data_IF_343858709131
#
_entry.id   IF_343858709131
#
_cell.length_a   1.000
_cell.length_b   1.000
_cell.length_c   1.000
_cell.angle_alpha   90.00
_cell.angle_beta   90.00
_cell.angle_gamma   90.00
#
_symmetry.space_group_name_H-M   'P 1'
#
loop_
_entity.id
_entity.type
_entity.pdbx_description
1 polymer ?
#
# COMPACT_ATOMS: atom_id res chain seq x y z
N UNK A 1 25.96 -43.52 -4.22
CA UNK A 1 24.38 -42.96 -3.60
C UNK A 1 24.69 -42.13 -2.67
N UNK A 2 23.80 -40.67 -3.28
CA UNK A 2 24.05 -39.75 -2.25
C UNK A 2 22.90 -38.86 -2.88
N UNK A 3 21.91 -39.12 -2.39
CA UNK A 3 20.55 -38.72 -2.42
C UNK A 3 20.54 -37.05 -2.18
N UNK A 4 20.29 -36.50 -3.35
CA UNK A 4 19.88 -34.56 -2.76
C UNK A 4 18.53 -34.59 -3.05
N UNK A 5 17.98 -34.57 -2.10
CA UNK A 5 16.57 -33.86 -1.59
C UNK A 5 16.28 -32.84 -2.27
N UNK A 6 15.79 -32.97 -3.35
CA UNK A 6 14.95 -31.69 -4.73
C UNK A 6 13.73 -31.46 -3.68
N UNK A 7 13.61 -30.65 -2.95
CA UNK A 7 12.55 -29.86 -2.71
C UNK A 7 12.04 -28.73 -3.41
N UNK A 8 10.91 -29.87 -4.49
CA UNK A 8 9.86 -28.97 -5.41
C UNK A 8 9.22 -28.26 -4.89
N UNK A 9 8.70 -27.15 -4.80
CA UNK A 9 7.55 -26.23 -4.20
C UNK A 9 6.49 -26.41 -5.28
N UNK A 10 5.77 -27.56 -5.44
CA UNK A 10 4.89 -27.33 -6.58
C UNK A 10 3.27 -26.33 -6.34
N UNK A 11 4.02 -25.16 -6.69
CA UNK A 11 2.65 -24.10 -6.84
C UNK A 11 1.04 -24.76 -7.64
N UNK A 12 0.52 -25.81 -6.50
CA UNK A 12 -0.81 -25.72 -6.73
C UNK A 12 -1.42 -24.40 -7.12
N UNK A 13 -1.79 -23.91 -8.51
CA UNK A 13 -2.57 -22.59 -8.84
C UNK A 13 -4.07 -23.55 -7.81
N UNK A 14 -4.13 -22.86 -6.60
CA UNK A 14 -6.00 -23.16 -6.44
C UNK A 14 -6.73 -21.81 -6.70
N UNK A 15 -7.51 -21.62 -7.59
CA UNK A 15 -8.00 -20.69 -7.99
C UNK A 15 -9.52 -21.12 -6.24
N UNK A 16 -8.57 -20.10 -5.68
CA UNK A 16 -9.26 -19.42 -4.91
C UNK A 16 -10.50 -19.21 -4.65
N UNK A 17 -11.82 -20.04 -5.04
CA UNK A 17 -13.08 -19.53 -5.07
C UNK A 17 -12.85 -18.37 -3.34
N UNK A 18 -13.24 -17.63 -3.76
CA UNK A 18 -13.17 -16.38 -2.33
C UNK A 18 -14.04 -17.03 -1.30
N UNK A 19 -13.07 -17.33 -0.26
CA UNK A 19 -13.92 -18.03 0.88
C UNK A 19 -14.06 -16.50 1.43
N UNK A 20 -15.29 -15.56 1.58
CA UNK A 20 -15.66 -14.65 2.45
C UNK A 20 -14.55 -13.55 3.09
N UNK A 21 -14.31 -12.75 2.25
CA UNK A 21 -13.06 -11.46 2.84
C UNK A 21 -13.45 -10.59 4.17
N UNK A 22 -13.91 -11.51 5.16
CA UNK A 22 -14.58 -10.61 6.22
C UNK A 22 -13.58 -10.24 7.30
N UNK A 23 -12.05 -10.56 7.06
CA UNK A 23 -11.23 -10.18 8.06
C UNK A 23 -10.43 -8.58 7.52
N UNK A 24 -10.33 -7.60 8.34
CA UNK A 24 -9.81 -6.75 8.12
C UNK A 24 -8.76 -6.66 7.49
N UNK A 25 -7.81 -7.55 8.22
CA UNK A 25 -6.04 -7.71 7.90
C UNK A 25 -6.31 -7.91 6.31
N UNK A 26 -7.01 -8.38 5.54
CA UNK A 26 -6.92 -8.81 4.19
C UNK A 26 -6.57 -8.14 3.00
N UNK A 27 -6.29 -6.90 3.29
CA UNK A 27 -6.49 -5.62 2.43
C UNK A 27 -5.41 -4.84 3.63
N UNK A 28 -4.27 -5.31 3.78
CA UNK A 28 -2.81 -4.29 4.11
C UNK A 28 -2.80 -3.03 3.54
N UNK A 29 -2.24 -2.39 4.25
CA UNK A 29 -1.54 -1.13 3.79
C UNK A 29 -0.85 -0.66 2.36
N UNK A 30 -0.24 -1.86 1.93
CA UNK A 30 0.29 -2.21 0.63
C UNK A 30 -0.66 -2.48 -0.62
N UNK A 31 -1.66 -3.49 -0.13
CA UNK A 31 -2.86 -3.49 -1.27
C UNK A 31 -3.87 -2.20 -0.87
N UNK A 32 -3.66 -1.18 -0.53
CA UNK A 32 -4.03 -0.32 -0.64
C UNK A 32 -3.21 1.11 -1.61
N UNK A 33 -4.13 1.41 -2.56
CA UNK A 33 -3.54 2.86 -3.43
C UNK A 33 -4.83 4.00 -2.25
N UNK A 34 -3.99 5.02 -2.04
CA UNK A 34 -4.79 6.27 -1.21
C UNK A 34 -4.75 7.08 -2.61
N UNK A 35 -6.24 7.58 -2.59
CA UNK A 35 -6.73 8.26 -3.56
C UNK A 35 -7.44 9.97 -2.84
N UNK A 36 -7.30 9.66 -1.49
CA UNK A 36 -7.53 11.12 -0.53
C UNK A 36 -7.19 10.67 0.70
N UNK A 37 -6.25 12.18 1.06
CA UNK A 37 -6.18 11.58 2.50
C UNK A 37 -6.07 13.06 3.25
N UNK A 38 -6.92 13.26 4.37
CA UNK A 38 -6.54 14.51 5.46
C UNK A 38 -6.23 13.90 6.61
N UNK A 39 -5.22 14.37 7.10
CA UNK A 39 -4.68 14.35 8.38
C UNK A 39 -4.85 15.46 9.28
N UNK A 40 -5.31 16.80 8.53
CA UNK A 40 -5.83 17.91 9.14
C UNK A 40 -4.89 18.83 9.67
N UNK A 41 -3.26 18.39 9.10
CA UNK A 41 -2.20 18.90 9.71
C UNK A 41 -2.38 20.23 9.49
N UNK A 42 -3.31 20.78 8.21
CA UNK A 42 -3.07 22.40 7.58
C UNK A 42 -4.72 22.09 7.04
N UNK A 43 -5.36 23.49 6.40
CA UNK A 43 -6.67 23.46 6.06
C UNK A 43 -6.60 23.59 4.58
N UNK A 44 -5.44 23.26 3.80
CA UNK A 44 -5.90 23.06 2.37
C UNK A 44 -6.70 22.20 1.91
N UNK A 45 -7.10 21.27 2.51
CA UNK A 45 -8.45 20.21 2.28
C UNK A 45 -10.18 20.96 2.24
N UNK A 46 -9.84 22.05 3.01
CA UNK A 46 -11.07 22.98 2.65
C UNK A 46 -12.58 22.00 3.03
N UNK A 47 -13.05 21.60 4.14
CA UNK A 47 -14.44 20.96 3.97
C UNK A 47 -15.55 22.11 4.36
N UNK A 48 -16.52 21.28 3.29
CA UNK A 48 -17.82 22.39 3.16
C UNK A 48 -18.65 22.04 4.42
N UNK A 49 -18.70 23.23 5.59
CA UNK A 49 -19.53 22.80 6.35
C UNK A 49 -21.08 23.09 6.25
N UNK A 50 -22.39 22.08 6.01
CA UNK A 50 -23.62 22.57 6.12
C UNK A 50 -24.45 21.93 7.21
N UNK A 51 -24.32 22.89 7.85
CA UNK A 51 -25.01 23.21 8.85
C UNK A 51 -26.10 24.01 8.52
N UNK A 52 -27.52 23.92 9.22
CA UNK A 52 -28.65 24.81 9.52
C UNK A 52 -28.86 25.64 10.73
N UNK A 53 -27.27 25.79 11.66
CA UNK A 53 -27.11 25.89 13.00
C UNK A 53 -26.63 26.55 12.86
N UNK A 54 -26.63 28.37 12.87
CA UNK A 54 -25.09 28.99 12.47
C UNK A 54 -24.09 29.35 13.70
N UNK A 55 -24.59 28.63 15.09
CA UNK A 55 -23.85 28.72 15.85
C UNK A 55 -22.56 27.15 16.03
N UNK A 56 -23.14 26.46 15.24
CA UNK A 56 -22.60 25.26 14.64
C UNK A 56 -20.76 25.16 13.75
N UNK A 57 -19.78 25.25 13.96
CA UNK A 57 -18.25 25.38 13.53
C UNK A 57 -17.54 24.42 13.71
N UNK A 58 -16.44 24.19 12.22
CA UNK A 58 -15.64 23.85 12.67
C UNK A 58 -14.27 24.22 12.71
N UNK A 59 -13.08 23.73 13.13
CA UNK A 59 -12.22 24.19 13.27
C UNK A 59 -10.93 23.53 12.80
N UNK A 60 -9.51 23.86 12.54
CA UNK A 60 -7.97 22.74 12.50
C UNK A 60 -7.35 22.87 13.82
N UNK A 61 -7.56 22.08 14.85
CA UNK A 61 -6.64 22.52 16.00
C UNK A 61 -5.71 21.39 16.44
N UNK A 62 -4.57 21.86 16.59
CA UNK A 62 -4.16 20.13 17.25
C UNK A 62 -3.62 18.83 15.90
N UNK A 63 -3.56 19.31 14.85
CA UNK A 63 -3.92 17.70 13.89
C UNK A 63 -5.37 17.38 13.98
N UNK A 64 -6.39 17.71 14.17
CA UNK A 64 -7.64 17.41 14.06
C UNK A 64 -9.06 18.26 13.69
N UNK A 65 -9.64 17.66 12.97
CA UNK A 65 -10.88 18.59 12.27
C UNK A 65 -11.76 18.56 13.66
N UNK A 66 -11.92 19.35 14.61
CA UNK A 66 -12.61 19.36 15.33
C UNK A 66 -13.92 20.14 15.13
N UNK A 67 -15.29 19.13 15.06
CA UNK A 67 -16.68 19.58 15.16
C UNK A 67 -17.51 19.57 16.41
N UNK A 68 -17.72 21.28 16.59
CA UNK A 68 -18.26 22.04 17.37
C UNK A 68 -19.80 21.84 17.09
N UNK A 69 -20.65 20.98 17.98
CA UNK A 69 -21.87 21.28 17.90
C UNK A 69 -22.52 21.97 19.06
N UNK A 70 -23.17 23.03 18.76
CA UNK A 70 -23.79 23.65 19.72
C UNK A 70 -25.27 23.42 19.70
N UNK A 71 -25.97 22.80 18.72
CA UNK A 71 -27.50 22.67 18.63
C UNK A 71 -27.43 21.85 17.51
N UNK A 72 -28.79 20.65 17.51
CA UNK A 72 -29.05 19.57 16.95
C UNK A 72 -28.31 18.88 16.02
N UNK A 73 -27.20 19.12 14.89
CA UNK A 73 -26.57 18.16 14.64
C UNK A 73 -25.49 19.18 13.62
N UNK A 74 -24.68 18.90 13.20
CA UNK A 74 -23.22 19.08 12.22
C UNK A 74 -23.00 18.48 11.26
N UNK A 75 -22.89 18.51 9.91
CA UNK A 75 -21.95 17.75 8.66
C UNK A 75 -21.46 18.26 8.22
N UNK A 76 -20.48 18.12 7.67
CA UNK A 76 -19.40 18.36 6.69
C UNK A 76 -18.87 17.75 5.47
N UNK A 77 -19.14 18.01 4.34
CA UNK A 77 -19.21 17.26 3.25
C UNK A 77 -17.50 17.37 2.86
N UNK A 78 -17.45 16.53 2.07
CA UNK A 78 -16.49 16.35 0.71
C UNK A 78 -16.49 15.69 -0.45
N UNK A 79 -16.58 16.48 -1.38
CA UNK A 79 -16.64 16.57 -2.85
C UNK A 79 -15.39 15.59 -3.49
N UNK A 80 -15.35 14.21 -3.65
CA UNK A 80 -14.24 13.72 -3.84
C UNK A 80 -14.28 12.67 -5.05
N UNK A 81 -14.64 12.64 -6.46
CA UNK A 81 -14.81 11.92 -7.51
C UNK A 81 -14.01 10.59 -7.65
N UNK A 82 -14.71 9.40 -7.52
CA UNK A 82 -13.68 8.40 -7.48
C UNK A 82 -14.15 7.39 -8.79
N UNK A 83 -13.77 6.13 -9.26
CA UNK A 83 -14.49 5.05 -9.59
C UNK A 83 -14.74 3.93 -8.56
N UNK A 84 -16.24 4.52 -8.56
CA UNK A 84 -17.00 3.71 -7.44
C UNK A 84 -17.49 2.13 -8.66
N UNK A 85 -16.80 1.71 -9.32
CA UNK A 85 -17.07 0.20 -9.58
C UNK A 85 -15.44 -0.51 -9.66
N UNK A 86 -14.45 0.48 -9.35
CA UNK A 86 -13.65 -0.88 -8.40
C UNK A 86 -13.83 -0.79 -6.86
N UNK A 87 -12.97 -2.00 -6.25
CA UNK A 87 -13.13 -1.91 -4.63
C UNK A 87 -12.64 -0.61 -4.38
N UNK A 88 -12.71 -0.46 -3.41
CA UNK A 88 -12.19 0.77 -2.69
C UNK A 88 -12.76 0.49 -1.05
N UNK A 89 -12.03 1.51 -0.17
CA UNK A 89 -11.94 1.67 0.78
C UNK A 89 -12.12 3.34 1.62
N UNK A 90 -12.85 3.19 2.52
CA UNK A 90 -13.45 4.97 3.57
C UNK A 90 -13.13 4.57 4.59
N UNK A 91 -12.32 5.21 5.38
CA UNK A 91 -11.65 5.58 7.18
C UNK A 91 -11.82 6.27 7.28
N UNK A 92 -12.49 6.69 8.60
CA UNK A 92 -12.31 7.91 9.21
C UNK A 92 -11.63 7.20 10.95
N UNK A 93 -10.76 8.52 11.62
CA UNK A 93 -10.41 7.73 12.75
C UNK A 93 -10.92 9.11 13.71
N UNK A 94 -11.62 8.82 15.04
CA UNK A 94 -12.56 10.13 15.92
C UNK A 94 -12.54 9.52 17.11
N UNK A 95 -13.10 10.77 18.21
CA UNK A 95 -13.02 11.00 19.04
C UNK A 95 -13.59 11.81 19.77
N UNK A 96 -14.82 11.53 20.91
CA UNK A 96 -15.59 12.33 20.99
C UNK A 96 -14.61 13.21 22.45
N UNK A 97 -15.03 14.42 21.94
CA UNK A 97 -14.03 15.33 23.23
C UNK A 97 -15.76 15.97 24.48
N UNK A 98 -16.78 16.13 24.29
CA UNK A 98 -17.66 16.66 24.49
C UNK A 98 -18.68 15.55 23.97
N UNK A 99 -19.28 15.22 25.50
CA UNK A 99 -20.67 14.31 25.31
C UNK A 99 -20.37 12.93 24.81
N UNK A 100 -19.99 11.92 25.27
CA UNK A 100 -19.62 10.71 25.06
C UNK A 100 -20.79 9.62 25.18
N UNK A 101 -21.67 10.52 24.68
CA UNK A 101 -23.05 9.61 24.39
C UNK A 101 -23.71 10.49 22.72
N UNK A 102 -23.23 11.25 22.17
CA UNK A 102 -22.59 11.85 21.31
C UNK A 102 -23.09 10.74 19.73
N UNK A 103 -23.92 10.90 18.85
CA UNK A 103 -23.62 10.10 17.48
C UNK A 103 -22.98 10.64 16.85
N UNK A 104 -21.74 9.93 16.16
CA UNK A 104 -20.86 10.79 15.18
C UNK A 104 -20.47 9.49 13.61
N UNK A 105 -20.18 9.92 12.74
CA UNK A 105 -19.69 8.82 11.94
C UNK A 105 -19.63 9.46 10.33
N UNK A 106 -19.42 9.09 9.37
CA UNK A 106 -19.00 9.03 7.98
C UNK A 106 -20.35 8.69 7.07
N UNK A 107 -20.35 9.88 6.26
CA UNK A 107 -21.29 9.69 4.76
C UNK A 107 -20.66 9.27 4.06
N UNK A 108 -21.43 8.54 2.94
CA UNK A 108 -20.60 8.42 1.42
C UNK A 108 -21.90 8.58 0.97
N UNK A 109 -21.39 8.39 -1.14
CA UNK A 109 -22.45 8.45 -2.03
C UNK A 109 -23.85 9.31 -2.16
N UNK A 110 -23.32 11.07 -1.11
CA UNK A 110 -24.55 11.95 -0.98
C UNK A 110 -24.74 12.65 -1.95
N UNK A 111 -25.25 13.49 -1.75
CA UNK A 111 -25.81 15.40 -2.50
C UNK A 111 -25.79 15.75 -1.20
N UNK A 112 -24.65 16.94 -1.10
CA UNK A 112 -24.66 18.01 -0.41
C UNK A 112 -26.09 19.26 0.29
N UNK A 113 -26.28 19.24 0.87
CA UNK A 113 -27.47 19.99 1.51
C UNK A 113 -28.58 19.17 1.02
N UNK A 114 -28.43 17.58 1.02
CA UNK A 114 -30.01 17.07 0.69
C UNK A 114 -29.64 15.47 1.95
N UNK A 115 -30.75 14.94 2.01
CA UNK A 115 -31.31 13.40 3.10
C UNK A 115 -30.32 12.52 2.28
N UNK A 116 -30.27 12.82 0.97
CA UNK A 116 -29.90 11.92 0.32
C UNK A 116 -28.33 11.37 0.02
N UNK A 117 -28.41 10.63 0.86
CA UNK A 117 -26.85 9.58 1.57
C UNK A 117 -26.73 8.47 2.07
N UNK A 118 -25.97 7.86 2.11
CA UNK A 118 -25.61 6.93 3.69
C UNK A 118 -25.14 7.56 4.22
N UNK A 119 -25.31 6.81 5.91
CA UNK A 119 -24.13 6.78 6.80
C UNK A 119 -23.79 5.57 7.56
N UNK A 120 -22.75 5.73 8.04
CA UNK A 120 -22.69 4.72 9.37
C UNK A 120 -22.17 5.59 10.41
N UNK A 121 -22.99 5.38 11.22
CA UNK A 121 -22.59 6.23 12.60
C UNK A 121 -22.23 5.48 13.74
N UNK A 122 -22.07 5.86 15.07
CA UNK A 122 -21.73 5.15 16.26
C UNK A 122 -22.17 6.21 17.52
N UNK A 123 -22.97 5.38 18.63
CA UNK A 123 -23.16 5.88 19.96
C UNK A 123 -22.22 5.32 20.68
N UNK A 124 -22.27 5.59 21.72
CA UNK A 124 -21.33 4.62 22.98
C UNK A 124 -21.65 3.31 23.03
N UNK A 125 -22.58 2.54 22.51
CA UNK A 125 -23.08 1.42 22.82
C UNK A 125 -23.36 0.56 21.60
N UNK A 126 -23.92 1.26 20.28
CA UNK A 126 -24.70 0.89 18.97
C UNK A 126 -24.15 1.75 17.89
N UNK A 127 -24.37 0.90 16.31
CA UNK A 127 -23.68 1.41 15.33
C UNK A 127 -25.41 1.91 14.59
N UNK A 128 -25.42 2.21 13.33
CA UNK A 128 -26.44 2.96 12.78
C UNK A 128 -25.92 2.79 11.00
N UNK A 129 -26.79 2.43 10.56
CA UNK A 129 -26.76 2.56 8.65
C UNK A 129 -28.29 3.00 8.44
N UNK A 130 -27.63 4.49 8.09
CA UNK A 130 -29.14 5.21 7.64
C UNK A 130 -28.60 5.30 6.00
N UNK A 131 -29.58 5.08 5.06
CA UNK A 131 -29.88 5.20 3.64
C UNK A 131 -30.82 6.42 3.34
N UNK A 132 -30.79 7.31 3.04
CA UNK A 132 -31.52 8.55 2.94
C UNK A 132 -32.24 9.13 4.10
N UNK A 133 -33.99 9.07 3.71
CA UNK A 133 -34.87 9.26 5.11
C UNK A 133 -34.93 7.65 5.98
N UNK A 134 -34.26 7.30 5.00
CA UNK A 134 -34.81 5.28 5.25
C UNK A 134 -33.51 5.16 6.88
N UNK A 135 -34.09 4.64 7.92
CA UNK A 135 -33.04 4.09 9.17
C UNK A 135 -33.12 2.39 9.26
N UNK A 136 -31.73 1.61 9.06
CA UNK A 136 -31.57 0.61 9.72
C UNK A 136 -31.03 0.74 10.69
N UNK A 137 -31.29 0.28 12.31
CA UNK A 137 -31.09 0.09 13.81
C UNK A 137 -30.67 -1.16 13.99
N UNK A 138 -29.05 -1.26 14.01
CA UNK A 138 -28.56 -2.17 14.10
C UNK A 138 -27.82 -2.26 15.65
N UNK A 139 -28.23 -2.91 16.69
CA UNK A 139 -27.50 -3.28 17.75
C UNK A 139 -26.61 -4.05 17.54
N UNK A 140 -25.53 -3.84 18.64
CA UNK A 140 -24.05 -4.40 18.43
C UNK A 140 -24.22 -5.70 19.95
N UNK A 141 -24.20 -6.89 19.64
CA UNK A 141 -24.92 -8.09 20.39
C UNK A 141 -23.60 -8.41 20.96
N UNK A 142 -22.20 -7.96 20.60
CA UNK A 142 -20.99 -8.36 21.25
C UNK A 142 -20.57 -7.88 21.96
N UNK A 143 -20.38 -8.14 23.69
CA UNK A 143 -19.74 -7.55 24.42
C UNK A 143 -18.33 -7.24 24.54
N UNK A 144 -17.39 -7.89 23.15
CA UNK A 144 -16.22 -7.65 22.89
C UNK A 144 -15.85 -6.47 21.78
N UNK A 145 -16.97 -5.85 21.36
CA UNK A 145 -16.87 -4.43 20.29
C UNK A 145 -16.86 -3.03 21.57
N UNK A 146 -15.97 -2.63 22.14
CA UNK A 146 -16.18 -1.63 23.07
C UNK A 146 -15.98 -0.54 22.39
N UNK A 147 -16.86 0.31 22.21
CA UNK A 147 -17.28 1.40 21.51
C UNK A 147 -16.71 2.44 22.63
N UNK A 148 -15.49 2.50 22.59
CA UNK A 148 -15.16 3.29 23.39
C UNK A 148 -15.94 5.02 23.79
N UNK A 149 -16.35 5.89 24.44
CA UNK A 149 -17.33 6.44 25.11
C UNK A 149 -16.76 7.81 24.72
N UNK A 150 -15.06 7.66 25.45
CA UNK A 150 -14.31 8.72 25.12
C UNK A 150 -12.57 8.32 24.45
N UNK A 151 -13.00 6.86 23.87
CA UNK A 151 -11.44 6.76 22.77
C UNK A 151 -11.58 6.90 21.30
N UNK A 152 -10.46 7.39 20.77
CA UNK A 152 -10.71 7.02 19.46
C UNK A 152 -11.24 5.67 18.70
N UNK A 153 -12.00 5.43 18.18
CA UNK A 153 -12.52 4.95 17.18
C UNK A 153 -12.46 5.17 15.69
N UNK A 154 -11.70 3.71 15.06
CA UNK A 154 -12.26 3.91 13.62
C UNK A 154 -13.13 3.32 13.13
N UNK A 155 -13.74 3.88 11.96
CA UNK A 155 -14.99 3.32 11.39
C UNK A 155 -14.49 3.29 10.03
N UNK A 156 -14.64 2.10 9.31
CA UNK A 156 -14.59 1.41 8.25
C UNK A 156 -15.42 1.34 7.26
N UNK A 157 -15.92 1.89 5.73
CA UNK A 157 -16.67 1.17 5.14
C UNK A 157 -16.05 0.68 4.09
N UNK A 158 -16.18 -0.64 3.57
CA UNK A 158 -15.23 -0.89 2.45
C UNK A 158 -16.10 -1.90 1.90
N UNK A 159 -15.88 -1.62 0.04
CA UNK A 159 -16.62 -2.14 -0.92
C UNK A 159 -15.88 -2.95 -1.56
N UNK A 160 -15.78 -4.52 -1.67
CA UNK A 160 -15.39 -5.49 -2.73
C UNK A 160 -16.76 -6.17 -3.30
N UNK A 161 -16.80 -6.26 -4.88
CA UNK A 161 -17.53 -6.50 -5.64
C UNK A 161 -18.86 -6.29 -5.88
N UNK A 162 -19.71 -6.93 -5.38
CA UNK A 162 -21.42 -5.71 -5.18
C UNK A 162 -21.52 -5.97 -3.68
N UNK A 163 -20.58 -6.07 -2.67
CA UNK A 163 -21.12 -6.13 -1.20
C UNK A 163 -20.08 -5.21 -0.85
N UNK A 164 -21.10 -4.15 0.42
CA UNK A 164 -19.92 -3.64 1.46
C UNK A 164 -19.90 -4.15 3.09
N UNK A 165 -18.75 -3.78 3.54
CA UNK A 165 -18.59 -4.36 4.72
C UNK A 165 -18.22 -3.31 5.79
N UNK A 166 -18.79 -3.22 7.40
CA UNK A 166 -18.32 -2.12 8.09
C UNK A 166 -17.93 -2.41 8.99
N UNK A 167 -17.01 -2.03 9.51
CA UNK A 167 -16.06 -2.26 10.31
C UNK A 167 -15.50 -1.11 11.56
N UNK A 168 -15.85 -1.57 12.80
CA UNK A 168 -15.37 -0.43 14.14
C UNK A 168 -14.04 -1.35 14.44
N UNK A 169 -13.06 -0.44 14.84
CA UNK A 169 -11.61 -0.54 15.48
C UNK A 169 -11.35 -1.68 14.55
N UNK A 170 -11.37 -1.64 13.37
CA UNK A 170 -11.22 -3.24 12.29
C UNK A 170 -11.74 -4.17 12.97
N UNK A 171 -12.83 -4.10 13.44
CA UNK A 171 -13.42 -5.37 13.48
C UNK A 171 -14.81 -5.25 12.79
N UNK A 172 -15.48 -6.39 11.90
CA UNK A 172 -16.55 -6.67 11.11
C UNK A 172 -17.25 -6.53 11.71
N UNK A 173 -18.61 -5.88 11.65
CA UNK A 173 -19.97 -5.36 12.66
C UNK A 173 -21.35 -5.80 11.38
N UNK A 174 -20.95 -5.09 10.34
CA UNK A 174 -22.12 -5.86 9.50
C UNK A 174 -21.45 -5.57 8.01
N UNK A 175 -22.38 -6.25 7.54
CA UNK A 175 -22.45 -6.15 5.61
C UNK A 175 -23.86 -6.03 5.12
N UNK A 176 -24.28 -5.14 4.03
CA UNK A 176 -25.21 -4.82 3.22
C UNK A 176 -24.46 -5.16 1.56
N UNK A 177 -25.76 -5.58 0.94
CA UNK A 177 -25.43 -5.51 -0.77
C UNK A 177 -24.72 -3.86 -0.95
N UNK A 178 -23.73 -3.62 -2.01
CA UNK A 178 -23.51 -2.37 -2.90
C UNK A 178 -25.03 -2.00 -3.45
N UNK A 179 -24.83 -0.69 -3.67
CA UNK A 179 -25.92 0.37 -4.11
C UNK A 179 -25.70 1.41 -4.66
N UNK A 180 -26.52 1.77 -5.72
CA UNK A 180 -26.16 2.67 -6.55
C UNK A 180 -26.02 4.08 -5.50
N UNK A 181 -24.86 4.82 -5.71
CA UNK A 181 -24.68 6.37 -4.66
C UNK A 181 -26.17 7.25 -4.90
N UNK A 182 -26.41 8.24 -4.57
CA UNK A 182 -27.15 9.42 -4.80
C UNK A 182 -26.16 10.40 -5.28
N UNK A 183 -25.19 10.43 -4.63
CA UNK A 183 -24.50 11.62 -5.93
C UNK A 183 -22.79 11.02 -5.44
N UNK A 184 -21.58 12.12 -5.04
CA UNK A 184 -20.62 12.04 -5.04
C UNK A 184 -20.06 12.22 -3.89
N UNK A 185 -20.91 13.01 -2.91
CA UNK A 185 -20.32 13.36 -1.71
C UNK A 185 -19.79 12.40 -0.29
N UNK A 186 -18.66 12.96 0.04
CA UNK A 186 -18.26 12.14 1.93
C UNK A 186 -18.87 13.27 2.58
N UNK A 187 -19.07 12.46 3.36
CA UNK A 187 -19.56 13.41 4.76
C UNK A 187 -19.27 12.43 6.57
N UNK A 188 -18.74 13.67 7.66
CA UNK A 188 -18.76 13.22 8.90
C UNK A 188 -20.26 14.49 9.26
N UNK A 189 -20.18 13.49 10.12
CA UNK A 189 -21.58 13.51 10.38
C UNK A 189 -21.53 13.37 12.07
N UNK A 190 -22.43 14.79 12.94
CA UNK A 190 -22.49 14.30 14.34
C UNK A 190 -23.69 14.99 14.47
N UNK A 191 -24.87 13.88 15.63
CA UNK A 191 -26.06 14.69 16.50
C UNK A 191 -25.63 15.25 18.06
N UNK A 192 -26.45 16.11 18.19
CA UNK A 192 -26.51 16.73 19.59
C UNK A 192 -25.37 17.65 20.01
N UNK A 193 -25.52 17.94 20.85
CA UNK A 193 -24.84 18.96 21.76
C UNK A 193 -23.65 18.23 21.99
N UNK A 194 -22.18 18.50 21.06
CA UNK A 194 -20.93 17.45 21.25
C UNK A 194 -20.06 18.27 20.94
N UNK A 195 -18.32 17.48 21.00
CA UNK A 195 -17.44 17.87 20.62
C UNK A 195 -16.45 16.67 19.61
N UNK A 196 -16.86 16.74 18.20
CA UNK A 196 -16.37 15.31 17.80
C UNK A 196 -14.58 16.12 17.10
N UNK A 197 -13.52 15.05 17.44
CA UNK A 197 -12.04 15.51 16.92
C UNK A 197 -11.81 14.30 15.61
N UNK A 198 -12.04 14.89 14.90
CA UNK A 198 -11.47 13.65 13.42
C UNK A 198 -10.18 13.63 13.35
N UNK A 199 -9.47 12.84 13.71
CA UNK A 199 -7.75 12.37 13.49
C UNK A 199 -7.16 12.03 11.98
N UNK A 200 -8.24 11.65 11.10
CA UNK A 200 -7.98 11.46 9.68
C UNK A 200 -9.57 10.84 9.04
N UNK A 201 -9.09 11.28 7.77
CA UNK A 201 -9.92 10.99 6.52
C UNK A 201 -8.96 10.28 5.23
N UNK A 202 -9.23 8.94 4.98
CA UNK A 202 -8.72 8.35 4.36
C UNK A 202 -9.89 7.43 3.09
N UNK A 203 -9.70 7.75 1.81
CA UNK A 203 -9.92 6.98 0.75
C UNK A 203 -9.11 6.33 0.38
N UNK A 204 -9.27 4.62 -0.30
CA UNK A 204 -8.29 3.98 -0.94
C UNK A 204 -9.06 3.26 -2.11
N UNK A 205 -8.40 3.36 -3.30
CA UNK A 205 -8.89 1.55 -4.07
C UNK A 205 -7.73 0.37 -3.23
N UNK A 206 -8.51 -0.57 -3.54
CA UNK A 206 -8.00 -2.09 -3.26
C UNK A 206 -7.74 -2.36 -4.37
N UNK A 207 -6.38 -2.55 -4.41
CA UNK A 207 -5.74 -3.19 -5.51
C UNK A 207 -5.19 -4.37 -5.20
N UNK A 208 -5.25 -5.58 -5.44
CA UNK A 208 -4.33 -6.71 -5.24
C UNK A 208 -2.79 -6.46 -5.72
N UNK A 209 -2.07 -5.47 -4.95
CA UNK A 209 -0.65 -5.62 -5.95
C UNK A 209 -0.23 -6.57 -5.89
N UNK A 210 0.14 -7.41 -7.12
CA UNK A 210 0.82 -7.90 -7.89
C UNK A 210 2.27 -7.72 -7.67
N UNK A 211 2.61 -8.17 -6.66
CA UNK A 211 4.09 -8.39 -6.78
C UNK A 211 4.67 -8.30 -7.82
N UNK A 212 5.30 -7.51 -8.91
CA UNK A 212 5.83 -7.83 -9.75
C UNK A 212 7.33 -8.68 -9.39
N UNK A 213 6.92 -9.80 -9.69
CA UNK A 213 8.27 -10.58 -9.82
C UNK A 213 9.13 -10.68 -10.87
N UNK A 214 10.39 -9.62 -10.85
CA UNK A 214 11.04 -8.73 -11.57
C UNK A 214 11.76 -10.22 -12.14
N UNK A 215 11.50 -11.49 -12.58
CA UNK A 215 12.42 -12.26 -13.02
C UNK A 215 13.78 -11.26 -14.34
N UNK A 216 14.99 -12.10 -14.19
CA UNK A 216 16.18 -11.33 -14.85
C UNK A 216 15.80 -11.60 -16.26
N UNK A 217 16.50 -10.97 -17.10
CA UNK A 217 16.60 -11.60 -18.71
C UNK A 217 17.34 -13.04 -18.78
N UNK A 218 17.14 -13.91 -19.30
CA UNK A 218 17.69 -15.21 -19.58
C UNK A 218 18.35 -15.33 -21.15
N UNK A 219 19.60 -15.25 -20.94
CA UNK A 219 19.81 -16.04 -22.19
C UNK A 219 20.31 -17.21 -22.38
N UNK A 220 20.19 -17.90 -23.64
CA UNK A 220 20.19 -19.58 -23.56
C UNK A 220 20.65 -19.97 -25.13
N UNK A 221 20.66 -21.02 -25.22
CA UNK A 221 21.01 -21.86 -26.32
C UNK A 221 21.61 -21.54 -27.54
N UNK A 222 22.99 -20.46 -27.01
CA UNK A 222 23.83 -20.11 -27.77
C UNK A 222 24.82 -21.10 -29.03
N UNK A 223 24.43 -21.30 -30.19
CA UNK A 223 25.47 -21.94 -31.01
C UNK A 223 25.62 -21.00 -32.24
N UNK A 224 26.58 -21.33 -33.38
CA UNK A 224 27.52 -20.68 -34.14
C UNK A 224 27.42 -21.60 -35.37
N UNK A 225 26.79 -21.11 -36.37
CA UNK A 225 26.02 -21.79 -37.81
C UNK A 225 27.20 -20.85 -38.82
N UNK A 226 28.16 -21.68 -39.36
CA UNK A 226 29.59 -21.35 -40.71
C UNK A 226 28.69 -21.80 -41.41
N UNK A 227 28.69 -20.45 -42.60
CA UNK A 227 28.09 -20.59 -43.36
C UNK A 227 28.92 -20.54 -45.07
N UNK A 228 29.87 -19.80 -44.82
CA UNK A 228 31.69 -19.52 -45.80
C UNK A 228 32.92 -19.44 -44.50
N UNK A 229 34.23 -19.49 -45.64
CA UNK A 229 35.49 -19.51 -44.21
C UNK A 229 35.25 -17.86 -43.52
N UNK A 230 34.79 -17.10 -44.04
CA UNK A 230 34.99 -15.93 -43.78
C UNK A 230 33.12 -15.40 -42.88
N UNK A 231 32.46 -16.19 -42.80
CA UNK A 231 30.96 -15.55 -42.48
C UNK A 231 30.18 -16.76 -41.74
N UNK A 232 29.82 -16.22 -40.22
CA UNK A 232 29.13 -17.11 -39.49
C UNK A 232 28.02 -15.93 -38.93
N UNK A 233 27.25 -16.80 -38.47
CA UNK A 233 25.90 -16.62 -37.63
C UNK A 233 25.70 -17.43 -36.08
N UNK A 234 25.74 -15.95 -35.20
CA UNK A 234 25.49 -16.17 -33.88
C UNK A 234 24.24 -16.64 -33.32
N UNK A 235 23.49 -17.98 -33.57
CA UNK A 235 22.19 -17.95 -32.97
C UNK A 235 22.11 -17.93 -31.77
N UNK A 236 21.22 -17.36 -30.60
CA UNK A 236 20.70 -17.89 -29.35
C UNK A 236 19.22 -17.20 -28.74
N UNK A 237 18.65 -17.54 -28.40
CA UNK A 237 17.61 -17.24 -27.42
C UNK A 237 17.52 -16.56 -26.10
N UNK A 238 16.72 -14.89 -25.99
CA UNK A 238 16.65 -14.59 -24.91
C UNK A 238 15.15 -14.39 -24.30
N UNK A 239 15.20 -14.80 -23.04
CA UNK A 239 13.54 -14.79 -22.12
C UNK A 239 13.35 -13.79 -21.10
N UNK A 240 12.18 -13.37 -20.78
CA UNK A 240 11.87 -12.75 -19.51
C UNK A 240 10.28 -13.01 -20.08
N UNK A 241 9.76 -13.12 -18.67
CA UNK A 241 8.14 -12.93 -18.54
C UNK A 241 7.25 -12.12 -18.69
N UNK A 242 8.00 -10.58 -18.64
CA UNK A 242 7.68 -9.49 -18.81
C UNK A 242 7.73 -9.20 -19.84
N UNK A 243 8.73 -10.08 -21.23
CA UNK A 243 8.45 -9.37 -22.48
C UNK A 243 10.07 -8.86 -22.81
N UNK A 244 10.37 -8.68 -23.36
CA UNK A 244 11.54 -7.80 -24.12
C UNK A 244 11.03 -6.92 -25.22
N UNK A 245 11.76 -5.44 -24.79
CA UNK A 245 11.29 -4.46 -25.45
C UNK A 245 12.68 -3.73 -26.30
N UNK A 246 14.04 -4.11 -26.53
CA UNK A 246 15.26 -3.69 -27.07
C UNK A 246 16.01 -4.88 -26.58
N UNK A 247 16.96 -5.15 -28.14
CA UNK A 247 17.76 -6.03 -28.29
C UNK A 247 18.90 -5.18 -28.75
N UNK A 248 20.33 -4.64 -28.47
CA UNK A 248 21.42 -4.35 -29.01
C UNK A 248 22.28 -5.23 -29.13
N UNK A 249 23.51 -5.06 -30.55
CA UNK A 249 24.39 -5.85 -30.78
C UNK A 249 25.15 -4.68 -31.33
N UNK A 250 26.85 -5.04 -30.60
CA UNK A 250 27.30 -4.17 -30.75
C UNK A 250 27.61 -2.51 -30.56
N UNK A 251 26.01 -1.74 -29.81
CA UNK A 251 25.50 -0.63 -29.49
C UNK A 251 24.64 -0.34 -30.77
N UNK A 252 24.58 -1.52 -31.81
CA UNK A 252 23.25 -1.19 -32.48
C UNK A 252 21.53 -1.84 -32.41
N UNK A 253 20.77 -0.92 -32.32
CA UNK A 253 19.56 -2.13 -32.04
C UNK A 253 19.13 -2.76 -33.17
N UNK A 254 18.61 -3.82 -32.78
CA UNK A 254 18.17 -4.93 -33.75
C UNK A 254 16.35 -5.22 -33.92
N UNK A 255 15.76 -5.16 -34.72
CA UNK A 255 15.04 -5.40 -35.80
C UNK A 255 14.37 -6.91 -34.80
N UNK A 256 13.30 -7.09 -34.09
CA UNK A 256 12.69 -8.37 -33.44
C UNK A 256 11.24 -7.99 -33.26
N UNK A 257 10.77 -9.39 -33.62
CA UNK A 257 8.96 -9.74 -32.86
C UNK A 257 8.85 -9.39 -31.80
N UNK A 258 8.41 -8.89 -30.87
CA UNK A 258 8.40 -8.75 -29.43
C UNK A 258 7.32 -10.00 -28.61
N UNK A 259 8.06 -10.52 -28.20
CA UNK A 259 7.51 -12.04 -27.26
C UNK A 259 8.19 -12.24 -26.10
N UNK A 260 7.52 -12.91 -25.06
CA UNK A 260 8.48 -13.59 -23.40
C UNK A 260 9.72 -14.09 -24.27
N UNK A 261 9.75 -14.43 -25.36
CA UNK A 261 10.94 -15.56 -25.87
C UNK A 261 11.55 -15.29 -27.45
N UNK A 262 12.25 -14.55 -27.40
CA UNK A 262 12.81 -13.98 -28.85
C UNK A 262 14.08 -14.88 -29.39
N UNK A 263 14.17 -15.47 -30.55
CA UNK A 263 15.30 -16.00 -30.85
C UNK A 263 15.85 -14.73 -31.68
N UNK A 264 17.17 -14.94 -31.50
CA UNK A 264 18.07 -13.98 -32.40
C UNK A 264 19.09 -14.66 -32.91
N UNK A 265 19.31 -14.19 -34.57
CA UNK A 265 20.26 -14.45 -35.43
C UNK A 265 21.40 -13.23 -35.71
N UNK A 266 22.67 -13.46 -35.16
CA UNK A 266 23.01 -12.23 -35.21
C UNK A 266 24.61 -12.23 -36.40
N UNK A 267 24.78 -11.86 -37.68
CA UNK A 267 25.99 -11.65 -38.47
C UNK A 267 27.09 -11.88 -38.11
N UNK A 268 28.17 -12.41 -38.57
CA UNK A 268 29.95 -12.58 -37.93
C UNK A 268 30.33 -12.36 -39.42
N UNK A 269 31.62 -11.12 -39.23
CA UNK A 269 32.20 -11.61 -40.34
C UNK A 269 33.69 -11.84 -39.56
N UNK A 270 34.31 -13.38 -40.02
CA UNK A 270 35.60 -13.86 -38.94
C UNK A 270 36.48 -13.07 -39.63
N UNK A 271 36.74 -12.13 -40.35
CA UNK A 271 38.23 -11.82 -40.71
C UNK A 271 38.97 -11.09 -40.07
N UNK A 272 38.69 -10.78 -38.47
CA UNK A 272 39.33 -10.13 -37.82
C UNK A 272 39.67 -11.01 -36.87
N UNK A 273 40.72 -11.37 -35.94
CA UNK A 273 41.36 -12.30 -35.00
C UNK A 273 40.33 -12.59 -33.73
N UNK A 274 39.91 -11.74 -33.39
CA UNK A 274 38.77 -11.95 -32.39
C UNK A 274 37.67 -11.31 -32.29
N UNK A 275 36.86 -11.72 -31.66
CA UNK A 275 35.35 -10.48 -32.22
C UNK A 275 34.37 -11.41 -30.81
N UNK A 276 34.64 -9.91 -30.35
CA UNK A 276 34.13 -9.95 -29.06
C UNK A 276 32.40 -9.22 -29.34
N UNK A 277 31.62 -9.61 -29.01
CA UNK A 277 30.48 -9.21 -29.51
C UNK A 277 29.29 -8.88 -28.17
N UNK A 278 29.53 -7.50 -27.90
CA UNK A 278 28.58 -6.98 -27.25
C UNK A 278 27.15 -7.49 -27.33
N UNK A 279 25.94 -7.65 -26.42
CA UNK A 279 24.70 -8.08 -26.78
C UNK A 279 24.21 -7.62 -25.43
N UNK A 280 23.43 -6.24 -25.36
CA UNK A 280 22.41 -5.66 -24.33
C UNK A 280 21.13 -5.77 -24.69
N UNK A 281 19.81 -6.28 -23.60
CA UNK A 281 18.77 -7.20 -23.85
C UNK A 281 18.28 -5.84 -22.66
N UNK A 282 17.22 -4.90 -23.09
CA UNK A 282 16.32 -4.53 -22.32
C UNK A 282 14.68 -4.89 -22.71
N UNK A 283 14.47 -5.25 -21.20
CA UNK A 283 12.65 -6.20 -21.08
C UNK A 283 11.97 -4.69 -20.96
N UNK A 284 10.25 -5.20 -20.80
CA UNK A 284 9.29 -4.25 -21.31
C UNK A 284 9.26 -3.20 -19.78
N UNK A 285 10.08 -3.49 -18.79
CA UNK A 285 10.01 -2.68 -17.44
C UNK A 285 11.67 -1.89 -17.96
N UNK A 286 12.03 -1.67 -18.72
CA UNK A 286 13.69 -1.08 -18.48
C UNK A 286 14.60 -1.77 -18.13
N UNK A 287 14.65 -2.74 -17.42
CA UNK A 287 15.48 -3.66 -17.12
C UNK A 287 16.37 -4.00 -17.78
N UNK A 288 18.08 -4.60 -17.48
CA UNK A 288 18.74 -4.43 -19.04
C UNK A 288 19.74 -5.70 -18.31
N UNK A 289 20.26 -6.60 -19.02
CA UNK A 289 20.95 -7.52 -18.97
C UNK A 289 21.95 -7.80 -20.18
N UNK A 290 23.57 -7.46 -19.92
CA UNK A 290 24.21 -7.77 -20.98
C UNK A 290 25.48 -9.37 -20.91
N UNK A 291 25.46 -9.92 -22.57
CA UNK A 291 26.45 -10.86 -22.32
C UNK A 291 27.55 -10.95 -23.15
N UNK A 292 28.75 -11.12 -23.48
CA UNK A 292 29.78 -10.96 -24.63
C UNK A 292 30.11 -12.66 -24.76
N UNK A 293 30.47 -12.66 -26.24
CA UNK A 293 30.16 -13.65 -27.05
C UNK A 293 31.91 -13.70 -27.29
N UNK A 294 32.82 -14.40 -26.98
CA UNK A 294 34.24 -14.18 -28.02
C UNK A 294 34.23 -15.68 -28.87
N UNK A 295 34.54 -15.32 -29.85
CA UNK A 295 34.64 -16.33 -30.68
C UNK A 295 36.00 -15.92 -31.68
N UNK A 296 36.91 -16.97 -32.17
CA UNK A 296 37.98 -16.91 -32.99
C UNK A 296 38.14 -17.15 -34.37
N UNK A 297 39.22 -16.89 -34.82
CA UNK A 297 39.12 -17.10 -36.28
C UNK A 297 38.10 -17.90 -36.90
N UNK A 298 38.25 -19.11 -36.64
CA UNK A 298 37.59 -20.39 -37.44
C UNK A 298 36.31 -20.29 -36.78
N UNK A 299 35.63 -19.59 -36.28
CA UNK A 299 34.43 -19.46 -35.57
C UNK A 299 33.97 -20.52 -34.27
N UNK A 300 34.58 -20.92 -33.95
CA UNK A 300 34.68 -21.54 -32.63
C UNK A 300 34.13 -20.57 -31.22
N UNK A 301 33.53 -21.10 -30.52
CA UNK A 301 33.09 -20.25 -29.30
C UNK A 301 34.63 -20.22 -28.27
N UNK A 302 35.06 -19.58 -27.55
CA UNK A 302 36.39 -19.14 -26.93
C UNK A 302 35.71 -19.18 -25.54
N UNK A 303 35.03 -18.45 -25.13
CA UNK A 303 34.01 -18.19 -23.83
C UNK A 303 32.79 -17.55 -23.90
N UNK A 304 31.87 -17.93 -23.17
CA UNK A 304 30.98 -17.01 -22.81
C UNK A 304 30.81 -15.92 -21.84
N UNK A 305 31.21 -14.37 -21.78
CA UNK A 305 31.26 -13.42 -20.27
C UNK A 305 29.87 -14.32 -19.22
N UNK A 306 30.31 -13.85 -18.44
CA UNK A 306 28.81 -13.98 -17.39
C UNK A 306 28.01 -13.01 -18.06
N UNK A 307 26.47 -13.42 -17.86
CA UNK A 307 25.57 -12.54 -17.74
C UNK A 307 25.91 -11.71 -16.94
N UNK A 308 26.17 -9.98 -16.99
CA UNK A 308 25.99 -8.76 -16.08
C UNK A 308 24.50 -8.79 -16.52
N UNK A 309 23.22 -8.95 -15.25
CA UNK A 309 22.17 -8.40 -15.30
C UNK A 309 22.34 -6.89 -14.46
N UNK A 310 22.74 -5.86 -15.63
CA UNK A 310 22.84 -4.36 -14.92
C UNK A 310 21.07 -3.81 -15.64
N UNK A 311 20.91 -3.59 -13.60
CA UNK A 311 19.25 -2.61 -13.63
C UNK A 311 19.76 -1.03 -14.22
N UNK A 312 19.86 -0.37 -15.16
CA UNK A 312 20.27 0.51 -15.64
C UNK A 312 19.59 2.01 -14.70
N UNK A 313 20.49 2.83 -14.25
CA UNK A 313 20.31 3.50 -13.58
C UNK A 313 18.97 4.32 -13.66
N UNK A 314 17.85 4.30 -12.59
CA UNK A 314 18.10 3.80 -10.99
C UNK A 314 16.79 3.53 -10.67
N UNK A 315 16.14 2.19 -10.39
CA UNK A 315 15.23 1.69 -9.18
C UNK A 315 15.13 3.20 -8.15
N UNK A 316 14.01 4.05 -8.36
CA UNK A 316 13.20 5.01 -7.46
C UNK A 316 13.30 4.03 -6.13
N UNK A 317 14.19 4.12 -5.49
CA UNK A 317 14.13 3.26 -3.42
C UNK A 317 13.50 3.97 -2.71
N UNK A 318 12.77 4.04 -1.60
CA UNK A 318 12.32 4.68 -0.75
C UNK A 318 12.05 3.97 0.32
N UNK A 319 12.51 4.56 1.60
CA UNK A 319 12.88 3.37 3.05
C UNK A 319 12.14 4.67 3.81
N UNK A 320 11.06 3.99 4.75
CA UNK A 320 10.39 4.87 5.60
C UNK A 320 11.31 4.05 6.93
N UNK A 321 11.67 4.97 7.66
CA UNK A 321 12.64 4.55 9.00
C UNK A 321 11.76 4.90 10.30
N UNK A 322 11.75 4.25 11.03
CA UNK A 322 10.88 4.50 12.75
C UNK A 322 12.20 3.81 13.54
N UNK A 323 12.59 5.02 14.85
CA UNK A 323 12.63 4.45 16.18
C UNK A 323 11.93 4.96 17.29
N UNK A 324 11.47 4.13 17.90
CA UNK A 324 10.75 4.76 19.14
C UNK A 324 11.69 3.95 20.32
N UNK A 325 11.82 4.74 20.91
CA UNK A 325 12.55 4.64 22.27
C UNK A 325 11.92 5.41 23.78
N UNK A 326 11.27 6.23 23.45
CA UNK A 326 10.68 7.28 24.65
C UNK A 326 9.43 6.75 24.67
N UNK A 327 8.77 5.56 25.42
CA UNK A 327 7.54 5.43 25.57
C UNK A 327 7.18 5.61 26.90
N UNK A 328 5.85 6.35 26.71
CA UNK A 328 4.80 7.04 27.79
C UNK A 328 4.43 5.85 28.63
N UNK A 329 3.75 4.55 28.59
CA UNK A 329 3.31 3.58 29.22
C UNK A 329 4.03 2.24 28.90
N UNK A 330 5.33 2.13 28.64
CA UNK A 330 6.11 0.89 28.92
C UNK A 330 7.40 1.30 28.81
N UNK A 331 8.57 0.36 29.20
CA UNK A 331 9.67 0.59 29.56
C UNK A 331 10.40 1.58 28.07
N UNK A 332 10.99 2.44 28.30
CA UNK A 332 11.59 2.88 27.47
C UNK A 332 12.92 1.76 26.87
N UNK A 333 12.98 2.19 25.91
CA UNK A 333 14.38 1.75 24.91
C UNK A 333 15.50 2.64 24.56
N UNK A 334 16.33 2.16 25.05
CA UNK A 334 18.04 3.22 24.93
C UNK A 334 17.99 3.52 23.31
N UNK A 335 18.44 2.10 22.36
CA UNK A 335 18.99 1.88 21.19
C UNK A 335 18.25 2.52 19.90
N UNK A 336 16.72 2.58 19.69
CA UNK A 336 15.84 2.45 18.73
C UNK A 336 15.99 3.99 17.88
N UNK A 337 16.67 4.35 18.57
CA UNK A 337 17.05 6.36 17.62
C UNK A 337 18.37 5.90 16.86
N UNK A 338 19.21 5.49 17.40
CA UNK A 338 20.72 5.16 17.05
C UNK A 338 20.57 3.87 15.71
N UNK A 339 20.10 2.97 16.05
CA UNK A 339 19.17 2.05 15.29
C UNK A 339 18.85 2.67 13.89
N UNK A 340 17.50 3.43 13.95
CA UNK A 340 16.87 4.58 12.98
C UNK A 340 18.17 5.28 12.27
N UNK A 341 19.00 6.51 13.18
CA UNK A 341 20.07 7.06 12.40
C UNK A 341 21.12 5.95 11.53
N UNK A 342 21.57 4.85 12.30
CA UNK A 342 22.29 3.83 11.15
C UNK A 342 21.48 3.09 9.90
N UNK A 343 20.63 3.01 9.94
CA UNK A 343 19.82 2.86 9.11
C UNK A 343 19.55 3.64 8.18
N UNK A 344 18.91 4.91 8.42
CA UNK A 344 19.34 5.81 7.30
C UNK A 344 20.27 6.61 7.03
N UNK A 345 21.54 6.22 7.49
CA UNK A 345 22.99 6.63 6.61
C UNK A 345 23.05 5.59 5.91
N UNK A 346 22.77 3.72 6.19
CA UNK A 346 23.14 3.03 5.40
C UNK A 346 22.20 2.61 4.05
N UNK A 347 21.18 3.01 4.40
CA UNK A 347 19.83 3.16 3.16
C UNK A 347 20.53 4.36 2.30
N UNK A 348 20.55 5.52 2.42
CA UNK A 348 21.16 6.33 1.74
C UNK A 348 21.74 5.91 1.09
N UNK A 349 22.91 5.60 1.47
CA UNK A 349 24.55 5.03 0.51
C UNK A 349 24.25 3.87 -0.44
N UNK A 350 22.73 2.93 0.17
CA UNK A 350 22.40 2.29 -0.93
C UNK A 350 21.40 2.73 -2.32
N UNK A 351 20.97 3.99 -2.15
CA UNK A 351 20.71 4.98 -3.02
C UNK A 351 18.79 5.06 -2.99
N UNK A 352 18.67 4.78 -1.36
CA UNK A 352 17.01 5.16 -1.10
C UNK A 352 16.95 6.51 -0.94
N UNK A 353 15.86 7.28 -1.24
CA UNK A 353 15.37 8.26 -0.22
C UNK A 353 14.89 7.86 0.79
N UNK A 354 15.25 8.46 1.92
CA UNK A 354 14.75 8.07 3.28
C UNK A 354 13.66 9.17 3.81
N UNK A 355 12.55 8.53 4.56
CA UNK A 355 11.70 8.92 5.75
C UNK A 355 12.33 8.53 6.43
N UNK A 356 12.70 9.08 7.54
CA UNK A 356 13.19 8.73 9.20
C UNK A 356 12.53 9.68 10.05
N UNK A 357 11.21 8.77 11.02
CA UNK A 357 10.95 9.67 11.98
C UNK A 357 11.34 8.67 13.36
N UNK A 358 11.29 9.56 14.63
CA UNK A 358 11.93 9.12 15.89
C UNK A 358 10.85 9.49 16.91
N UNK A 359 10.57 8.51 17.78
CA UNK A 359 9.78 8.67 19.20
C UNK A 359 8.30 9.30 18.12
N UNK A 360 7.44 8.39 17.34
CA UNK A 360 6.33 8.61 16.64
C UNK A 360 5.00 8.00 17.61
N UNK A 361 4.43 9.51 18.06
CA UNK A 361 3.11 8.72 18.32
C UNK A 361 2.31 8.08 16.89
N UNK A 362 0.97 7.20 17.45
CA UNK A 362 0.93 6.21 16.56
C UNK A 362 -0.31 7.38 15.60
N UNK A 363 -0.80 8.51 15.90
CA UNK A 363 -1.51 9.95 14.67
C UNK A 363 -0.58 10.67 13.78
N UNK A 364 0.48 10.82 14.66
CA UNK A 364 2.26 11.03 13.54
C UNK A 364 2.53 9.89 12.54
N UNK A 365 2.37 8.82 13.17
CA UNK A 365 2.45 7.22 11.94
C UNK A 365 1.42 7.61 10.79
N UNK A 366 0.62 7.31 11.24
CA UNK A 366 -0.63 6.92 10.27
C UNK A 366 -0.42 8.32 9.48
N UNK A 367 -0.08 9.47 9.95
CA UNK A 367 -0.18 10.69 8.84
C UNK A 367 0.90 10.50 8.11
N UNK A 368 2.20 9.88 8.32
CA UNK A 368 3.56 10.15 7.58
C UNK A 368 3.43 9.16 6.56
N UNK A 369 2.80 7.79 6.83
CA UNK A 369 2.77 6.71 6.51
C UNK A 369 1.85 6.75 5.48
N UNK A 370 0.41 7.28 5.44
CA UNK A 370 0.14 7.93 4.25
C UNK A 370 0.65 8.19 2.96
N UNK A 371 1.35 9.96 3.24
CA UNK A 371 1.96 10.53 2.33
C UNK A 371 3.24 9.40 2.12
N UNK A 372 3.93 8.54 3.25
CA UNK A 372 5.05 7.79 1.93
C UNK A 372 3.89 6.97 1.26
N UNK A 373 2.54 5.84 1.44
CA UNK A 373 2.23 5.17 0.71
C UNK A 373 2.11 5.74 -0.59
N UNK A 374 1.62 7.30 -0.28
CA UNK A 374 1.48 8.02 -1.77
C UNK A 374 2.25 8.44 -2.68
N UNK A 375 3.58 8.62 -1.89
CA UNK A 375 5.11 8.43 -3.00
C UNK A 375 5.52 7.27 -3.29
N UNK A 376 5.48 6.03 -2.69
CA UNK A 376 5.48 4.83 -3.39
C UNK A 376 5.05 4.12 -4.69
N UNK A 377 3.84 5.07 -5.37
CA UNK A 377 3.57 5.17 -6.57
C UNK A 377 4.07 5.60 -7.36
N UNK A 378 5.45 5.94 -7.23
CA UNK A 378 6.56 6.53 -8.30
C UNK A 378 7.97 6.06 -7.68
N UNK A 379 7.86 4.44 -6.96
CA UNK A 379 9.38 4.16 -6.68
C UNK A 379 9.19 2.80 -7.10
N UNK A 380 10.72 2.00 -7.24
CA UNK A 380 10.23 0.73 -7.93
C UNK A 380 10.49 0.17 -6.47
N UNK A 381 11.24 0.41 -5.21
CA UNK A 381 11.29 -0.08 -3.89
C UNK A 381 10.86 0.86 -3.21
N UNK A 382 10.31 0.11 -2.14
CA UNK A 382 9.64 0.38 -0.35
C UNK A 382 10.34 -0.44 0.59
N UNK A 383 10.58 -0.03 1.12
CA UNK A 383 11.66 -0.49 2.73
C UNK A 383 10.51 0.08 3.32
N UNK A 384 10.32 -0.79 4.79
CA UNK A 384 9.81 -0.03 6.08
C UNK A 384 11.22 -0.81 6.87
N UNK A 385 11.56 0.15 7.85
CA UNK A 385 12.29 -0.48 9.01
C UNK A 385 11.69 0.38 10.40
N UNK A 386 12.05 -0.52 11.41
CA UNK A 386 11.24 -0.47 12.95
C UNK A 386 11.66 -0.62 13.85
N UNK A 387 12.38 0.12 14.71
CA UNK A 387 12.90 -0.09 15.55
C UNK A 387 12.24 0.26 17.20
N UNK A 388 11.63 -0.30 18.09
CA UNK A 388 11.26 -0.13 18.95
C UNK A 388 10.64 -1.41 19.60
N UNK A 389 9.41 -1.49 20.04
CA UNK A 389 8.40 -2.82 20.57
C UNK A 389 7.99 -2.97 19.85
N UNK A 390 8.09 -4.48 19.80
CA UNK A 390 7.13 -5.40 18.95
C UNK A 390 7.18 -6.66 19.54
N UNK A 391 5.36 -6.91 19.89
CA UNK A 391 4.75 -7.94 20.21
C UNK A 391 3.75 -8.97 19.75
N UNK A 392 3.71 -10.02 20.49
CA UNK A 392 2.65 -10.93 19.79
C UNK A 392 1.24 -11.03 20.22
N UNK A 393 0.16 -10.91 20.07
CA UNK A 393 -0.96 -11.28 20.64
C UNK A 393 -1.70 -12.34 19.61
N UNK A 394 -2.06 -13.13 19.93
CA UNK A 394 -2.87 -14.30 19.38
C UNK A 394 -2.72 -14.54 17.60
N UNK A 395 -0.86 -15.05 17.65
CA UNK A 395 -0.87 -15.24 16.69
C UNK A 395 -1.00 -14.21 15.43
N UNK A 396 -0.86 -12.63 16.05
CA UNK A 396 -1.13 -11.66 15.68
C UNK A 396 0.45 -11.15 16.19
N UNK A 397 1.05 -10.15 15.22
CA UNK A 397 2.12 -9.37 15.45
C UNK A 397 2.12 -8.14 15.30
N UNK A 398 2.67 -7.09 16.34
CA UNK A 398 2.52 -5.92 16.55
C UNK A 398 3.62 -5.01 16.99
N UNK A 399 3.73 -3.69 15.93
CA UNK A 399 4.87 -2.78 16.46
C UNK A 399 4.13 -1.51 17.58
N UNK A 400 4.48 -1.42 18.41
CA UNK A 400 4.44 -0.33 19.32
C UNK A 400 4.62 1.39 18.92
N UNK A 401 3.55 2.09 19.22
CA UNK A 401 4.36 3.35 19.49
C UNK A 401 4.13 4.41 20.49
N UNK A 402 4.84 5.34 20.83
CA UNK A 402 5.40 5.86 21.89
C UNK A 402 4.42 5.75 23.12
N UNK A 403 2.92 6.23 22.35
CA UNK A 403 2.03 6.34 23.35
C UNK A 403 0.75 5.11 22.81
N UNK A 404 1.32 4.17 22.90
CA UNK A 404 1.08 2.33 22.86
C UNK A 404 0.83 2.08 24.32
N UNK A 405 -0.24 1.53 24.30
CA UNK A 405 -0.95 1.11 25.61
C UNK A 405 -0.95 -0.56 25.33
N UNK A 406 -0.25 -1.67 26.41
CA UNK A 406 -0.55 -2.85 25.91
C UNK A 406 -0.83 -3.19 27.59
N UNK A 407 -1.92 -4.13 27.66
CA UNK A 407 -2.65 -4.67 28.41
C UNK A 407 -2.62 -5.78 28.46
N UNK A 408 -1.52 -6.74 28.99
CA UNK A 408 -1.64 -8.58 28.58
C UNK A 408 -2.28 -9.07 29.52
N UNK A 409 -3.13 -8.65 30.50
CA UNK A 409 -4.45 -9.39 31.11
C UNK A 409 -5.31 -9.58 30.11
N UNK A 410 -5.94 -8.38 29.59
CA UNK A 410 -7.03 -8.63 28.70
C UNK A 410 -6.52 -8.68 27.40
N UNK A 411 -5.43 -9.17 27.21
CA UNK A 411 -4.67 -9.50 25.56
C UNK A 411 -5.45 -8.43 24.46
N UNK A 412 -5.30 -6.73 25.06
CA UNK A 412 -5.51 -6.10 23.98
C UNK A 412 -4.50 -4.84 24.18
N UNK A 413 -4.43 -4.27 22.78
CA UNK A 413 -3.21 -3.57 22.73
C UNK A 413 -4.16 -2.17 22.19
N UNK A 414 -3.67 -0.80 22.52
CA UNK A 414 -4.10 0.40 21.84
C UNK A 414 -2.84 1.30 21.28
N UNK A 415 -2.24 1.81 20.07
CA UNK A 415 -1.92 2.56 19.94
C UNK A 415 -0.65 1.76 18.98
N UNK A 416 -0.80 0.65 18.18
CA UNK A 416 -0.10 -0.19 18.10
C UNK A 416 -0.73 -0.40 16.15
N UNK A 417 0.58 -1.29 15.03
CA UNK A 417 0.12 -1.28 14.58
C UNK A 417 0.19 -2.97 13.73
N UNK A 418 -0.46 -3.43 13.24
CA UNK A 418 -0.43 -5.09 12.96
C UNK A 418 0.34 -5.32 11.85
N UNK A 419 1.59 -6.03 12.16
CA UNK A 419 2.11 -6.56 10.70
C UNK A 419 1.79 -7.83 9.99
#
# INVERSE_FOLDING_TARGET
MNNRLLIVLLNTFVVSVSVAQTNYADYSALKKRIIFFDDFSDERNRWEIISGDSMNYTEVRNGYLCLNVINKSLEVFKNKQFDQKKDWEIEIAAKREINADATYGVGWGGVPKSQNRFLFLIDNRNFYIKKGKLHTFNRNNTETNRIGSSDQNTLTIRKIHSKIYFFINRKQVYSMPNEAWFGSAFSIFVEKEAKILIDYVSISYLEAVEIIDREQVVFANFNIRKTFSTKAYLNFEVANKNGISEIMYNGITIDFVSANKVPVSLYLNLQNKVNATEIKVTDGFGNTADTAVYIDSDGNFIKKSETKNENFNGSKKIALIIGNGNYVQTIPLINPLNDANLMTATLKKCGFETVTMQNVDIKTFNREFAKFVGKCNTYDVALFYFAGHGFNINKTNYLLFIDGVLDYNLKTVKNAIML
#
